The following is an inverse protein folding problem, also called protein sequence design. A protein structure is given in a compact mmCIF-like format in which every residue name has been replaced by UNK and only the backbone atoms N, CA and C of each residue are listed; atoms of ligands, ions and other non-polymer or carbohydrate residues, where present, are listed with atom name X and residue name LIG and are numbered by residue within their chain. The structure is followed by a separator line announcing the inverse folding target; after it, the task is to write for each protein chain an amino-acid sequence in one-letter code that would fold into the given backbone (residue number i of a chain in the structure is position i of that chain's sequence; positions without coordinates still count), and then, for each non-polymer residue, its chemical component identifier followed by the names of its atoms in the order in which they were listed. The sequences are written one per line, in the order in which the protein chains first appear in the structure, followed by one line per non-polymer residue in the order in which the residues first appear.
data_IF_372197369366
#
_entry.id   IF_372197369366
#
_cell.length_a   1.000
_cell.length_b   1.000
_cell.length_c   1.000
_cell.angle_alpha   90.00
_cell.angle_beta   90.00
_cell.angle_gamma   90.00
#
_symmetry.space_group_name_H-M   'P 1'
#
loop_
_entity.id
_entity.type
_entity.pdbx_description
1 polymer ?
#
# COMPACT_ATOMS: atom_id res chain seq x y z
N UNK A 1 7.76 6.66 0.99
CA UNK A 1 6.61 5.36 0.26
C UNK A 1 7.89 4.92 -0.84
N UNK A 2 8.07 3.67 -0.87
CA UNK A 2 8.74 2.72 -1.71
C UNK A 2 8.12 1.90 -2.19
N UNK A 3 8.38 1.42 -3.34
CA UNK A 3 8.06 -0.13 -3.72
C UNK A 3 9.33 -0.79 -4.58
N UNK A 4 9.53 -1.33 -4.62
CA UNK A 4 10.76 -2.13 -5.07
C UNK A 4 10.00 -3.06 -6.41
N UNK A 5 8.85 -3.79 -6.72
CA UNK A 5 8.47 -4.50 -8.05
C UNK A 5 7.02 -4.13 -8.01
N UNK A 6 6.54 -3.38 -9.20
CA UNK A 6 5.29 -3.86 -9.35
C UNK A 6 4.90 -4.34 -10.88
N UNK A 7 4.25 -5.89 -10.61
CA UNK A 7 3.65 -6.43 -12.28
C UNK A 7 2.05 -6.55 -12.37
N UNK A 8 1.60 -6.28 -13.59
CA UNK A 8 0.25 -6.13 -14.12
C UNK A 8 0.40 -7.24 -15.13
N UNK A 9 -0.71 -8.27 -15.08
CA UNK A 9 -1.13 -9.10 -16.25
C UNK A 9 -2.18 -8.62 -16.87
N UNK A 10 -2.71 -8.05 -17.89
CA UNK A 10 -3.76 -7.48 -18.53
C UNK A 10 -4.46 -8.26 -18.82
N UNK A 11 -4.48 -9.33 -19.56
CA UNK A 11 -4.88 -10.32 -19.88
C UNK A 11 -5.90 -11.27 -18.77
N UNK A 12 -5.30 -12.04 -17.70
CA UNK A 12 -5.45 -12.40 -16.55
C UNK A 12 -6.47 -11.05 -15.02
N UNK A 13 -5.66 -10.01 -15.58
CA UNK A 13 -5.93 -8.84 -14.61
C UNK A 13 -5.81 -9.11 -13.00
N UNK A 14 -4.03 -9.76 -13.29
CA UNK A 14 -3.72 -9.74 -12.19
C UNK A 14 -2.83 -8.79 -11.43
N UNK A 15 -2.70 -8.72 -10.48
CA UNK A 15 -1.85 -7.32 -10.09
C UNK A 15 -0.61 -7.66 -8.68
N UNK A 16 0.40 -7.72 -9.29
CA UNK A 16 1.41 -8.18 -8.08
C UNK A 16 2.11 -6.76 -7.05
N UNK A 17 2.56 -6.87 -6.42
CA UNK A 17 3.39 -5.32 -5.82
C UNK A 17 4.00 -5.95 -4.65
N UNK A 18 5.67 -5.91 -4.72
CA UNK A 18 6.31 -6.55 -3.92
C UNK A 18 7.16 -4.78 -3.00
N UNK A 19 7.40 -5.34 -2.12
CA UNK A 19 8.61 -4.52 -0.91
C UNK A 19 7.71 -2.83 -0.90
N UNK A 20 6.72 -3.22 -0.59
CA UNK A 20 6.24 -1.86 -0.12
C UNK A 20 6.41 -1.09 1.18
N UNK A 21 7.25 -0.24 1.02
CA UNK A 21 7.30 0.12 2.63
C UNK A 21 6.94 2.16 2.68
N UNK A 22 6.11 2.57 3.80
CA UNK A 22 6.48 3.69 4.37
C UNK A 22 7.32 4.00 5.37
N UNK A 23 7.99 5.04 5.30
CA UNK A 23 9.32 5.25 6.13
C UNK A 23 9.34 6.91 6.54
N UNK A 24 9.50 6.24 7.49
CA UNK A 24 10.17 7.77 8.27
C UNK A 24 11.07 8.88 7.79
N UNK A 25 10.95 10.03 8.03
CA UNK A 25 11.99 11.50 7.59
C UNK A 25 13.69 10.52 7.58
N UNK A 26 13.82 9.50 8.22
CA UNK A 26 15.53 9.38 8.65
C UNK A 26 15.28 7.54 7.39
N UNK A 27 14.38 7.53 6.64
CA UNK A 27 14.43 6.29 5.96
C UNK A 27 14.00 4.89 7.07
N UNK A 28 14.21 4.73 7.79
CA UNK A 28 13.31 3.72 8.87
C UNK A 28 12.14 3.67 8.30
N UNK A 29 11.90 2.01 8.27
CA UNK A 29 10.58 1.51 7.84
C UNK A 29 9.63 1.86 9.03
N UNK A 30 8.47 2.50 9.11
CA UNK A 30 7.34 2.65 9.59
C UNK A 30 6.42 1.22 9.52
N UNK A 31 5.89 1.32 8.51
CA UNK A 31 4.93 0.11 8.53
C UNK A 31 5.23 -0.39 6.73
N UNK A 32 4.83 -1.55 6.01
CA UNK A 32 4.52 -2.18 4.78
C UNK A 32 4.15 -3.87 4.80
N UNK A 33 4.61 -3.93 3.93
CA UNK A 33 4.67 -5.95 3.29
C UNK A 33 5.59 -5.91 2.38
N UNK A 34 5.68 -7.62 2.47
CA UNK A 34 5.83 -7.87 1.07
C UNK A 34 5.94 -8.12 0.14
N UNK A 35 4.52 -8.84 0.06
CA UNK A 35 3.78 -8.96 -1.21
C UNK A 35 2.66 -9.00 -0.68
N UNK A 36 1.77 -7.66 -1.67
CA UNK A 36 0.47 -7.97 -2.07
C UNK A 36 -0.12 -8.42 -3.32
N UNK A 37 -1.27 -9.14 -3.43
CA UNK A 37 -1.79 -9.71 -4.70
C UNK A 37 -2.98 -9.63 -4.91
N UNK A 38 -3.45 -9.32 -6.32
CA UNK A 38 -4.74 -8.98 -6.10
C UNK A 38 -4.84 -10.01 -7.75
N UNK A 39 -6.31 -10.40 -7.78
CA UNK A 39 -6.67 -11.20 -9.04
C UNK A 39 -8.24 -10.96 -8.78
N UNK A 40 -8.77 -9.80 -10.33
CA UNK A 40 -9.95 -9.20 -10.79
C UNK A 40 -10.52 -10.22 -12.10
N UNK A 41 -11.69 -11.11 -11.86
CA UNK A 41 -12.39 -11.55 -12.63
C UNK A 41 -13.04 -10.03 -13.50
N UNK A 42 -12.27 -9.84 -14.26
CA UNK A 42 -13.19 -9.06 -15.16
C UNK A 42 -13.52 -9.72 -16.46
N UNK A 43 -13.65 -10.83 -16.60
CA UNK A 43 -14.87 -11.07 -17.75
C UNK A 43 -15.97 -12.04 -16.72
N UNK A 44 -15.63 -11.79 -15.64
CA UNK A 44 -16.86 -12.34 -14.78
C UNK A 44 -17.97 -11.36 -14.09
N UNK A 45 -16.81 -9.84 -14.37
CA UNK A 45 -18.06 -9.07 -14.25
C UNK A 45 -18.94 -8.31 -15.21
N UNK A 46 -18.39 -8.55 -16.37
CA UNK A 46 -18.88 -8.00 -17.80
C UNK A 46 -20.42 -8.48 -17.57
N UNK A 47 -20.33 -9.63 -17.15
CA UNK A 47 -21.99 -10.35 -16.75
C UNK A 47 -22.98 -9.91 -16.17
N UNK A 48 -22.51 -9.35 -15.00
CA UNK A 48 -23.16 -9.77 -13.40
C UNK A 48 -23.04 -7.94 -13.08
N UNK A 49 -22.53 -6.72 -13.38
CA UNK A 49 -21.89 -5.02 -13.19
C UNK A 49 -21.64 -5.54 -12.10
N UNK A 50 -20.86 -6.51 -11.29
CA UNK A 50 -20.62 -6.39 -10.25
C UNK A 50 -18.47 -6.65 -10.27
N UNK A 51 -17.79 -5.70 -9.97
CA UNK A 51 -16.32 -6.12 -9.34
C UNK A 51 -15.86 -7.22 -8.62
N UNK A 52 -15.67 -8.04 -9.53
CA UNK A 52 -15.86 -9.15 -9.07
C UNK A 52 -14.35 -9.58 -8.74
N UNK A 53 -13.91 -9.54 -7.36
CA UNK A 53 -11.85 -10.00 -7.19
C UNK A 53 -12.42 -11.58 -6.31
N UNK A 54 -12.06 -11.56 -7.52
CA UNK A 54 -11.80 -13.25 -6.67
C UNK A 54 -10.43 -13.61 -6.02
N UNK A 55 -9.47 -12.77 -5.94
CA UNK A 55 -8.47 -12.94 -4.74
C UNK A 55 -7.78 -11.48 -4.41
N UNK A 56 -7.71 -11.54 -2.92
CA UNK A 56 -6.74 -10.31 -2.13
C UNK A 56 -5.89 -11.22 -1.37
N UNK A 57 -4.71 -11.42 -1.80
CA UNK A 57 -3.61 -12.00 -0.79
C UNK A 57 -2.72 -10.82 -0.39
N UNK A 58 -2.65 -10.56 1.29
CA UNK A 58 -1.34 -9.88 2.19
C UNK A 58 -0.48 -10.59 2.29
N UNK A 59 1.16 -10.45 2.48
CA UNK A 59 2.00 -11.18 2.55
C UNK A 59 2.95 -10.65 3.65
N UNK A 60 2.82 -11.14 4.78
CA UNK A 60 3.91 -10.71 5.58
C UNK A 60 3.47 -9.04 6.36
N UNK A 61 2.11 -8.21 6.47
CA UNK A 61 2.30 -6.91 6.82
C UNK A 61 2.93 -6.75 8.00
N UNK A 62 3.68 -5.64 8.18
CA UNK A 62 4.20 -5.49 9.18
C UNK A 62 4.09 -3.91 9.62
N UNK A 63 4.14 -2.78 11.15
CA UNK A 63 4.47 -1.91 11.40
C UNK A 63 5.57 -1.85 12.65
N UNK A 64 6.06 -0.79 12.83
CA UNK A 64 6.62 -0.64 13.86
C UNK A 64 6.48 0.80 14.64
N UNK A 65 5.83 0.36 16.08
CA UNK A 65 5.39 0.95 16.99
C UNK A 65 6.98 1.10 17.70
N UNK A 66 7.16 2.77 18.00
CA UNK A 66 8.03 3.54 18.61
C UNK A 66 7.53 4.68 19.18
N UNK A 67 7.55 4.50 20.87
CA UNK A 67 6.96 5.49 21.59
C UNK A 67 8.28 6.70 21.53
N UNK A 68 8.17 8.43 20.90
CA UNK A 68 9.28 8.80 20.53
C UNK A 68 9.51 9.67 22.27
N UNK A 69 10.88 10.32 22.42
CA UNK A 69 10.76 11.00 24.21
C UNK A 69 10.11 11.79 24.19
N UNK A 70 8.66 12.57 23.08
CA UNK A 70 7.79 13.63 23.16
C UNK A 70 6.39 12.86 24.11
N UNK A 71 6.80 11.42 24.02
CA UNK A 71 5.77 11.05 24.51
C UNK A 71 4.50 10.54 23.40
N UNK A 72 5.24 11.15 21.88
CA UNK A 72 4.05 10.74 20.78
C UNK A 72 4.30 9.18 20.11
N UNK A 73 3.28 8.38 19.29
CA UNK A 73 3.87 7.14 18.70
C UNK A 73 4.04 7.96 17.23
N UNK A 74 5.00 6.84 16.56
CA UNK A 74 5.53 7.21 15.06
C UNK A 74 4.34 6.44 14.14
N UNK A 75 3.48 5.68 14.69
CA UNK A 75 2.11 5.11 13.86
C UNK A 75 1.16 6.38 13.76
N UNK A 76 1.09 7.11 14.62
CA UNK A 76 0.46 8.14 14.32
C UNK A 76 0.64 9.23 13.06
N UNK A 77 1.25 9.39 12.41
CA UNK A 77 2.48 9.64 11.42
C UNK A 77 1.22 9.11 9.43
N UNK A 78 1.14 7.60 10.08
CA UNK A 78 0.25 6.62 8.73
C UNK A 78 -0.99 7.88 8.46
N UNK A 79 -0.78 7.54 7.18
CA UNK A 79 -1.89 8.39 6.42
C UNK A 79 -1.83 9.96 6.74
N UNK A 80 -0.97 10.80 7.37
CA UNK A 80 -0.56 12.16 7.02
C UNK A 80 0.43 12.03 5.94
N UNK A 81 -0.21 12.74 4.51
CA UNK A 81 0.47 12.42 3.37
C UNK A 81 0.88 13.93 3.24
N UNK A 82 1.84 15.14 2.96
CA UNK A 82 1.88 15.68 2.73
C UNK A 82 0.38 16.84 1.63
N UNK A 83 0.60 17.52 2.36
CA UNK A 83 -0.97 18.72 1.26
C UNK A 83 0.14 19.02 0.57
N UNK A 84 -0.23 18.61 -1.08
CA UNK A 84 0.40 19.27 -1.82
C UNK A 84 -0.15 21.24 -1.54
N UNK A 85 0.97 21.90 -1.66
CA UNK A 85 1.20 22.97 -0.96
C UNK A 85 0.15 24.11 -2.11
N UNK A 86 -0.81 24.67 -0.65
CA UNK A 86 -1.28 25.72 -0.73
C UNK A 86 -0.46 26.91 -2.07
N UNK A 87 -1.25 27.29 -3.29
CA UNK A 87 -0.28 28.11 -4.08
C UNK A 87 0.15 29.71 -2.72
N UNK A 88 1.27 29.37 -2.31
CA UNK A 88 1.22 31.02 -1.83
C UNK A 88 1.06 32.19 -2.23
N UNK A 89 -0.27 32.97 -1.87
CA UNK A 89 -0.29 34.15 -2.27
C UNK A 89 0.62 35.13 -2.32
#
# INVERSE_FOLDING_TARGET
MSIQEAAFNPFLFKLKVKGFAIQEADGSPLAGFDEFFVDFEALSSLKNQAYTVAQIQFWLPYGLAIVRPDGSLNLADLGKFPEEGSPAD
#
